data_IF_541644038055
#
_entry.id   IF_541644038055
#
_cell.length_a   1.000
_cell.length_b   1.000
_cell.length_c   1.000
_cell.angle_alpha   90.00
_cell.angle_beta   90.00
_cell.angle_gamma   90.00
#
_symmetry.space_group_name_H-M   'P 1'
#
loop_
_entity.id
_entity.type
_entity.pdbx_description
1 polymer ?
#
# COMPACT_ATOMS: atom_id res chain seq x y z
N UNK A 1 -1.67 15.75 10.72
CA UNK A 1 -1.95 16.12 8.89
C UNK A 1 -3.32 15.90 9.16
N UNK A 2 -3.69 16.47 7.85
CA UNK A 2 -5.25 16.75 7.33
C UNK A 2 -5.97 15.14 7.15
N UNK A 3 -6.50 14.37 7.55
CA UNK A 3 -7.22 13.50 7.34
C UNK A 3 -8.24 13.38 6.31
N UNK A 4 -9.38 14.30 6.45
CA UNK A 4 -10.34 14.60 5.62
C UNK A 4 -9.76 15.05 4.14
N UNK A 5 -8.69 16.20 4.17
CA UNK A 5 -7.71 15.89 3.02
C UNK A 5 -6.95 15.10 2.05
N UNK A 6 -6.91 14.34 2.61
CA UNK A 6 -6.28 12.95 2.61
C UNK A 6 -7.36 11.90 1.65
N UNK A 7 -8.56 12.34 2.31
CA UNK A 7 -9.68 11.32 2.04
C UNK A 7 -10.18 11.89 0.53
N UNK A 8 -10.77 13.35 0.82
CA UNK A 8 -11.45 13.97 -0.05
C UNK A 8 -10.59 13.70 -1.73
N UNK A 9 -9.38 14.08 -1.32
CA UNK A 9 -8.63 14.28 -2.80
C UNK A 9 -8.29 12.24 -3.58
N UNK A 10 -8.22 12.00 -2.34
CA UNK A 10 -8.02 10.82 -2.97
C UNK A 10 -9.45 9.63 -3.59
N UNK A 11 -10.38 10.41 -3.09
CA UNK A 11 -12.00 10.07 -3.90
C UNK A 11 -12.11 10.30 -4.95
N UNK A 12 -11.29 11.85 -5.48
CA UNK A 12 -11.67 12.80 -6.23
C UNK A 12 -10.90 12.17 -7.35
N UNK A 13 -9.23 11.58 -7.10
CA UNK A 13 -8.39 11.11 -7.92
C UNK A 13 -8.80 9.51 -8.83
N UNK A 14 -9.53 8.64 -7.44
CA UNK A 14 -10.24 7.55 -8.07
C UNK A 14 -11.11 7.78 -9.23
N UNK A 15 -12.32 8.80 -8.70
CA UNK A 15 -13.49 9.21 -9.81
C UNK A 15 -12.69 9.42 -11.24
N UNK A 16 -11.86 10.45 -11.69
CA UNK A 16 -11.03 11.02 -12.33
C UNK A 16 -10.28 10.09 -13.24
N UNK A 17 -9.79 9.33 -12.65
CA UNK A 17 -9.38 7.61 -13.07
C UNK A 17 -10.54 6.80 -13.54
N UNK A 18 -11.85 7.26 -12.75
CA UNK A 18 -12.84 5.61 -13.51
C UNK A 18 -12.55 4.50 -12.85
N UNK A 19 -11.79 4.21 -11.86
CA UNK A 19 -11.62 3.62 -10.66
C UNK A 19 -12.73 3.40 -9.62
N UNK A 20 -13.76 2.53 -9.48
CA UNK A 20 -15.02 2.48 -8.56
C UNK A 20 -14.58 1.55 -7.35
N UNK A 21 -15.24 2.34 -5.91
CA UNK A 21 -14.79 1.39 -4.72
C UNK A 21 -16.07 2.34 -4.02
N UNK A 22 -16.02 1.35 -3.34
CA UNK A 22 -17.22 1.46 -2.14
C UNK A 22 -16.82 2.28 -0.77
N UNK A 23 -15.91 2.47 -0.66
CA UNK A 23 -15.47 2.95 0.40
C UNK A 23 -13.79 3.27 0.48
N UNK A 24 -13.63 3.98 1.30
CA UNK A 24 -12.12 4.82 1.77
C UNK A 24 -11.98 4.80 3.59
N UNK A 25 -11.52 4.00 4.12
CA UNK A 25 -10.88 4.02 5.92
C UNK A 25 -9.70 5.19 5.60
N UNK A 26 -9.60 5.93 6.69
CA UNK A 26 -8.11 6.00 7.25
C UNK A 26 -8.01 5.35 8.68
N UNK A 27 -6.53 5.09 9.03
CA UNK A 27 -6.00 5.39 10.44
C UNK A 27 -4.91 5.87 10.61
N UNK A 28 -4.62 6.64 11.29
CA UNK A 28 -3.22 7.11 11.89
C UNK A 28 -2.50 6.18 13.15
N UNK A 29 -1.18 5.80 12.47
CA UNK A 29 -0.48 4.98 13.23
C UNK A 29 0.97 5.30 12.92
N UNK A 30 1.48 5.90 14.56
CA UNK A 30 2.49 6.45 14.48
C UNK A 30 2.30 7.71 13.97
N UNK A 31 3.66 8.18 12.82
CA UNK A 31 3.59 9.16 11.86
C UNK A 31 3.17 8.91 10.63
N UNK A 32 2.42 7.50 10.32
CA UNK A 32 2.13 7.15 9.10
C UNK A 32 0.88 6.66 9.34
N UNK A 33 0.20 7.08 7.78
CA UNK A 33 -1.32 7.48 7.67
C UNK A 33 -1.78 6.41 6.68
N UNK A 34 -2.26 5.25 7.44
CA UNK A 34 -2.90 4.28 6.71
C UNK A 34 -4.42 4.46 5.84
N UNK A 35 -4.57 4.40 4.44
CA UNK A 35 -5.59 4.29 3.86
C UNK A 35 -5.69 3.03 2.94
N UNK A 36 -7.25 2.54 3.42
CA UNK A 36 -8.03 1.59 2.70
C UNK A 36 -9.13 1.79 2.43
N UNK A 37 -8.66 1.17 0.69
CA UNK A 37 -10.30 1.34 -0.26
C UNK A 37 -10.69 -0.47 -0.32
N UNK A 38 -12.16 -0.17 0.15
CA UNK A 38 -12.50 -1.28 -0.22
C UNK A 38 -13.44 -0.95 -1.82
N UNK A 39 -13.71 -2.25 -2.34
CA UNK A 39 -13.83 -2.01 -4.05
C UNK A 39 -14.47 -3.30 -4.36
N UNK A 40 -15.23 -3.82 -5.07
CA UNK A 40 -15.57 -4.96 -5.78
C UNK A 40 -15.12 -4.76 -7.08
N UNK A 41 -14.15 -4.07 -7.43
CA UNK A 41 -13.16 -3.86 -8.50
C UNK A 41 -11.70 -3.69 -8.22
N UNK A 42 -11.52 -4.36 -7.38
CA UNK A 42 -9.85 -4.56 -6.51
C UNK A 42 -8.50 -4.49 -7.55
N UNK A 43 -9.39 -5.86 -8.23
CA UNK A 43 -8.13 -6.00 -9.52
C UNK A 43 -7.72 -4.43 -9.99
N UNK A 44 -8.44 -3.71 -10.84
CA UNK A 44 -8.38 -2.67 -11.42
C UNK A 44 -7.47 -1.88 -11.15
N UNK A 45 -8.27 -1.77 -9.56
CA UNK A 45 -7.10 -0.56 -8.58
C UNK A 45 -5.66 -0.78 -8.79
N UNK A 46 -4.97 -2.14 -7.74
CA UNK A 46 -4.17 -2.43 -7.79
C UNK A 46 -3.47 -3.19 -8.93
N UNK A 47 -4.04 -3.06 -10.34
CA UNK A 47 -3.04 -3.59 -11.46
C UNK A 47 -2.24 -4.62 -11.49
N UNK A 48 -1.52 -4.71 -12.61
CA UNK A 48 -0.57 -5.87 -12.47
C UNK A 48 0.82 -5.72 -11.50
N UNK A 49 0.74 -6.42 -10.49
CA UNK A 49 1.72 -6.13 -9.48
C UNK A 49 1.44 -5.39 -8.81
N UNK A 50 0.50 -4.25 -8.63
CA UNK A 50 0.35 -3.47 -7.69
C UNK A 50 0.60 -2.03 -8.51
N UNK A 51 1.23 -1.94 -9.75
CA UNK A 51 1.48 -0.68 -10.28
C UNK A 51 1.04 0.20 -10.09
N UNK A 52 -0.71 -0.18 -10.38
CA UNK A 52 -1.37 1.10 -10.02
C UNK A 52 -1.77 1.69 -9.22
N UNK A 53 -1.86 0.60 -8.42
CA UNK A 53 -2.16 1.19 -6.53
C UNK A 53 -0.74 1.94 -6.26
N UNK A 54 0.38 1.60 -6.77
CA UNK A 54 1.47 2.19 -6.40
C UNK A 54 1.55 3.66 -6.82
N UNK A 55 1.11 3.70 -8.23
CA UNK A 55 1.31 4.97 -9.01
C UNK A 55 0.56 5.62 -8.02
N UNK A 56 -1.34 4.99 -7.63
CA UNK A 56 -1.85 6.43 -6.69
C UNK A 56 -1.33 6.50 -5.64
N UNK A 57 -0.87 5.63 -5.05
CA UNK A 57 0.18 6.69 -4.11
C UNK A 57 1.09 7.45 -4.05
N UNK A 58 1.59 7.14 -4.91
CA UNK A 58 2.82 8.48 -5.46
C UNK A 58 2.09 9.54 -5.78
N UNK A 59 1.09 9.07 -6.78
CA UNK A 59 0.09 10.78 -6.99
C UNK A 59 -0.47 11.20 -5.47
N UNK A 60 -1.08 10.52 -5.06
CA UNK A 60 -1.65 11.19 -3.34
C UNK A 60 -0.93 12.28 -2.87
N UNK A 61 0.43 10.91 -2.28
CA UNK A 61 1.63 11.96 -1.48
C UNK A 61 2.03 13.13 -2.35
N UNK A 62 1.97 13.45 -3.81
CA UNK A 62 2.70 14.37 -4.40
C UNK A 62 1.45 15.95 -4.57
N UNK A 63 0.51 15.38 -4.68
CA UNK A 63 -0.77 16.15 -4.08
C UNK A 63 -0.97 16.63 -3.21
N UNK A 64 -0.84 16.23 -1.71
CA UNK A 64 -1.00 16.70 -0.59
C UNK A 64 0.45 17.22 -0.17
N UNK A 65 1.44 16.73 -0.35
CA UNK A 65 2.98 17.29 -0.43
C UNK A 65 2.56 18.78 -0.82
N UNK A 66 2.26 19.22 -2.42
CA UNK A 66 1.86 20.54 -2.50
C UNK A 66 0.95 21.18 -1.88
N UNK A 67 -0.40 20.66 -1.55
CA UNK A 67 -1.67 21.72 -1.15
C UNK A 67 -1.09 21.93 0.56
N UNK A 68 -0.17 20.73 1.05
CA UNK A 68 0.17 21.12 2.40
C UNK A 68 1.26 21.82 2.53
N UNK A 69 1.79 22.37 1.60
CA UNK A 69 3.61 22.96 1.28
C UNK A 69 4.28 22.37 2.03
N UNK A 70 4.62 21.12 2.03
CA UNK A 70 5.59 20.23 3.21
C UNK A 70 6.86 20.43 2.33
N UNK A 71 7.90 20.15 3.42
CA UNK A 71 8.83 19.97 2.84
C UNK A 71 9.58 18.32 2.22
N UNK A 72 9.17 17.49 2.80
CA UNK A 72 9.37 16.36 2.63
C UNK A 72 7.79 15.58 2.25
N UNK A 73 7.92 14.58 0.97
CA UNK A 73 6.49 13.33 1.14
C UNK A 73 6.02 13.28 2.21
N UNK A 74 4.72 13.46 2.69
CA UNK A 74 4.11 12.69 3.80
C UNK A 74 4.59 11.35 3.58
N UNK A 75 4.32 10.84 4.93
CA UNK A 75 3.98 9.56 5.35
C UNK A 75 2.65 8.50 4.96
N UNK A 76 2.35 8.10 3.79
CA UNK A 76 0.55 7.98 3.14
C UNK A 76 1.29 6.00 2.71
N UNK A 77 0.40 5.32 3.44
CA UNK A 77 0.38 3.86 2.47
C UNK A 77 -1.14 4.00 2.16
N UNK A 78 -1.52 3.57 1.07
CA UNK A 78 -2.57 3.35 0.63
C UNK A 78 -2.37 1.83 -0.12
N UNK A 79 -3.53 0.93 0.46
CA UNK A 79 -3.66 -0.31 0.43
C UNK A 79 -5.56 -0.24 -0.05
N UNK A 80 -5.66 -1.66 -0.64
CA UNK A 80 -6.69 -2.29 -1.44
C UNK A 80 -7.48 -3.32 -0.88
N UNK A 81 -8.29 -3.61 -0.12
CA UNK A 81 -8.87 -5.10 0.39
C UNK A 81 -7.77 -5.98 1.04
N UNK A 82 -6.65 -4.86 1.96
CA UNK A 82 -5.70 -5.80 2.53
C UNK A 82 -4.20 -6.71 1.16
N UNK A 83 -4.07 -5.80 0.46
CA UNK A 83 -3.58 -6.35 -0.71
C UNK A 83 -1.79 -6.61 -0.38
N UNK A 84 -1.76 -5.42 0.35
CA UNK A 84 -0.38 -5.11 0.69
C UNK A 84 -0.10 -6.29 2.37
N UNK A 85 -0.65 -6.33 2.94
CA UNK A 85 -0.63 -7.40 4.08
C UNK A 85 -0.59 -9.02 3.52
N UNK A 86 -1.76 -8.74 2.70
CA UNK A 86 -1.12 -10.23 1.95
C UNK A 86 0.03 -11.03 1.56
N UNK A 87 0.36 -9.89 0.75
CA UNK A 87 1.76 -9.78 -0.12
C UNK A 87 3.24 -10.25 1.28
N UNK A 88 2.87 -9.07 2.09
CA UNK A 88 4.05 -9.31 3.02
C UNK A 88 4.00 -10.65 4.26
N UNK A 89 2.67 -11.11 4.36
CA UNK A 89 2.11 -12.42 5.08
C UNK A 89 3.18 -13.88 4.14
N UNK A 90 2.84 -13.46 2.82
CA UNK A 90 3.44 -14.27 1.78
C UNK A 90 5.01 -14.35 1.55
N UNK A 91 5.38 -13.04 2.35
CA UNK A 91 7.27 -13.31 2.03
C UNK A 91 7.67 -13.42 3.23
N UNK A 92 6.92 -13.22 4.31
CA UNK A 92 7.34 -13.46 5.81
C UNK A 92 7.40 -15.22 5.59
N UNK A 93 6.32 -15.69 5.41
CA UNK A 93 6.21 -17.54 5.35
C UNK A 93 7.11 -18.00 4.42
N UNK A 94 7.48 -17.35 3.28
CA UNK A 94 8.65 -18.24 2.41
C UNK A 94 9.91 -17.77 3.32
N UNK A 95 10.42 -16.73 3.97
CA UNK A 95 11.53 -16.21 4.80
C UNK A 95 11.28 -17.71 6.01
N UNK A 96 10.40 -17.76 6.76
CA UNK A 96 10.24 -18.85 7.87
C UNK A 96 10.86 -19.55 7.19
N UNK A 97 10.25 -20.62 6.30
CA UNK A 97 10.27 -21.65 5.76
C UNK A 97 11.79 -21.99 5.28
N UNK A 98 12.57 -21.07 4.62
CA UNK A 98 13.58 -21.47 4.03
C UNK A 98 15.04 -20.96 5.46
N UNK A 99 14.38 -20.37 6.19
CA UNK A 99 14.95 -20.64 7.65
C UNK A 99 15.15 -21.92 8.53
N UNK A 100 14.08 -22.36 8.50
CA UNK A 100 13.71 -23.89 9.02
C UNK A 100 14.24 -24.70 8.20
N UNK A 101 14.61 -24.68 6.69
CA UNK A 101 15.03 -25.56 6.23
C UNK A 101 16.89 -25.75 6.60
N UNK A 102 17.16 -24.48 6.51
CA UNK A 102 18.54 -24.46 6.84
C UNK A 102 18.74 -24.76 8.58
N UNK A 103 17.95 -24.74 9.16
CA UNK A 103 17.84 -25.52 10.54
C UNK A 103 18.27 -26.78 10.94
N UNK A 104 17.30 -27.41 9.90
CA UNK A 104 17.41 -28.86 9.82
C UNK A 104 18.43 -29.48 9.57
N UNK A 105 18.82 -29.11 7.76
CA UNK A 105 19.64 -29.53 6.88
C UNK A 105 21.10 -29.57 7.37
N UNK A 106 21.71 -28.30 8.04
CA UNK A 106 22.93 -27.93 8.79
C UNK A 106 23.33 -27.48 7.68
N UNK A 107 22.85 -27.25 6.40
CA UNK A 107 23.39 -26.87 4.97
C UNK A 107 23.30 -25.33 5.21
N UNK A 108 24.45 -24.38 4.39
CA UNK A 108 23.90 -23.69 4.35
C UNK A 108 23.48 -23.08 3.02
N UNK A 109 22.46 -22.42 2.60
CA UNK A 109 21.52 -22.56 1.39
C UNK A 109 21.70 -21.63 0.94
N UNK A 110 22.48 -20.45 -0.20
CA UNK A 110 22.38 -19.53 -0.27
C UNK A 110 21.24 -19.07 -0.57
N UNK A 111 20.49 -17.91 -0.06
CA UNK A 111 19.88 -17.24 -0.54
C UNK A 111 19.88 -16.10 -1.83
N UNK A 112 19.37 -16.97 -3.24
CA UNK A 112 19.62 -16.42 -4.56
C UNK A 112 18.81 -15.38 -4.24
N UNK A 113 19.69 -14.23 -4.96
CA UNK A 113 19.60 -12.46 -5.05
C UNK A 113 17.78 -12.11 -5.57
#
# INVERSE_FOLDING_TARGET
MDTALIKDTLKELLEKLDLPFSAIDLSEEEDIVRVEITSDTANKIIGWHGETLNSIQHLLKAIIRSKEKLERSPFIVVDIDGYRRVQEDKVRKIAEQKADFVRRTGNRVALAP
#
